data_IF_383317307828
#
_entry.id   IF_383317307828
#
_cell.length_a   1.000
_cell.length_b   1.000
_cell.length_c   1.000
_cell.angle_alpha   90.00
_cell.angle_beta   90.00
_cell.angle_gamma   90.00
#
_symmetry.space_group_name_H-M   'P 1'
#
loop_
_entity.id
_entity.type
_entity.pdbx_description
1 polymer ?
#
# COMPACT_ATOMS: atom_id res chain seq x y z
N UNK A 1 -18.78 -6.49 -37.24
CA UNK A 1 -17.79 -6.67 -37.81
C UNK A 1 -16.49 -6.50 -37.41
N UNK A 2 -16.83 -4.78 -38.31
CA UNK A 2 -15.98 -3.61 -38.06
C UNK A 2 -15.66 -3.09 -36.82
N UNK A 3 -16.13 -2.96 -35.58
CA UNK A 3 -16.06 -2.62 -34.40
C UNK A 3 -15.04 -3.35 -33.30
N UNK A 4 -15.12 -4.84 -33.97
CA UNK A 4 -14.65 -5.84 -33.43
C UNK A 4 -13.06 -5.98 -33.50
N UNK A 5 -12.79 -4.96 -34.80
CA UNK A 5 -11.69 -5.13 -35.41
C UNK A 5 -10.76 -3.92 -34.85
N UNK A 6 -11.50 -2.85 -34.97
CA UNK A 6 -11.24 -1.98 -34.35
C UNK A 6 -10.70 -1.60 -32.99
N UNK A 7 -11.34 -2.31 -31.89
CA UNK A 7 -11.03 -3.16 -30.39
C UNK A 7 -9.67 -3.62 -30.58
N UNK A 8 -9.81 -4.91 -31.20
CA UNK A 8 -8.73 -5.86 -31.59
C UNK A 8 -7.37 -4.67 -31.84
N UNK A 9 -7.65 -3.80 -33.01
CA UNK A 9 -6.62 -3.28 -33.59
C UNK A 9 -5.63 -2.06 -31.95
N UNK A 10 -6.81 -1.98 -31.78
CA UNK A 10 -6.34 -0.87 -30.83
C UNK A 10 -5.68 -1.29 -29.38
N UNK A 11 -6.22 -2.61 -28.96
CA UNK A 11 -5.32 -3.51 -28.07
C UNK A 11 -3.85 -3.98 -28.47
N UNK A 12 -3.90 -4.35 -29.64
CA UNK A 12 -2.46 -5.05 -30.13
C UNK A 12 -1.41 -3.00 -30.68
N UNK A 13 -1.86 -2.05 -30.48
CA UNK A 13 -1.21 -0.91 -30.92
C UNK A 13 -1.40 -0.72 -29.54
N UNK A 14 -2.26 -0.69 -28.57
CA UNK A 14 -1.68 0.06 -27.05
C UNK A 14 -0.53 -0.88 -26.38
N UNK A 15 -0.35 -2.67 -26.71
CA UNK A 15 0.57 -3.27 -26.66
C UNK A 15 1.49 -2.83 -26.89
N UNK A 16 1.74 -3.17 -28.28
CA UNK A 16 3.23 -2.64 -29.35
C UNK A 16 3.72 -1.36 -28.64
N UNK A 17 2.91 -0.14 -27.99
CA UNK A 17 3.03 0.75 -27.52
C UNK A 17 3.76 0.73 -26.20
N UNK A 18 2.99 -0.21 -25.80
CA UNK A 18 3.32 -0.73 -24.27
C UNK A 18 4.92 -1.21 -24.18
N UNK A 19 5.13 -2.10 -25.08
CA UNK A 19 5.97 -3.11 -25.27
C UNK A 19 7.55 -2.15 -26.23
N UNK A 20 7.22 -1.22 -26.79
CA UNK A 20 8.28 -0.26 -27.04
C UNK A 20 8.33 0.49 -26.12
N UNK A 21 7.68 0.97 -25.24
CA UNK A 21 8.35 1.76 -23.70
C UNK A 21 9.61 0.85 -22.55
N UNK A 22 9.00 -0.50 -22.98
CA UNK A 22 9.27 -1.67 -22.84
C UNK A 22 10.63 -2.44 -22.38
N UNK A 23 11.11 -2.32 -24.07
CA UNK A 23 12.11 -2.28 -24.12
C UNK A 23 13.37 -1.34 -23.67
N UNK A 24 12.91 -0.53 -23.32
CA UNK A 24 13.63 0.90 -22.97
C UNK A 24 13.94 0.81 -21.11
N UNK A 25 13.22 -0.38 -20.63
CA UNK A 25 12.96 -0.67 -19.13
C UNK A 25 13.33 -1.69 -18.67
N UNK A 26 13.93 -2.89 -19.66
CA UNK A 26 15.39 -3.90 -19.06
C UNK A 26 16.07 -3.83 -18.60
N UNK A 27 16.44 -2.44 -18.62
CA UNK A 27 18.02 -2.04 -17.69
C UNK A 27 17.31 -1.15 -16.55
N UNK A 28 16.18 -1.25 -16.49
CA UNK A 28 15.57 -0.07 -15.36
C UNK A 28 15.22 -1.04 -13.95
N UNK A 29 15.32 -2.59 -14.18
CA UNK A 29 14.96 -3.31 -12.52
C UNK A 29 15.88 -3.74 -12.20
N UNK A 30 17.33 -3.34 -12.66
CA UNK A 30 18.84 -3.69 -11.85
C UNK A 30 18.62 -2.76 -10.78
N UNK A 31 18.43 -1.44 -11.72
CA UNK A 31 18.87 0.23 -10.53
C UNK A 31 17.76 -0.03 -9.54
N UNK A 32 16.56 -0.84 -9.25
CA UNK A 32 15.93 -1.06 -7.87
C UNK A 32 16.66 -1.53 -6.51
N UNK A 33 17.80 -2.35 -6.34
CA UNK A 33 18.94 -2.60 -5.97
C UNK A 33 19.51 -1.77 -4.71
N UNK A 34 18.92 -0.26 -5.11
CA UNK A 34 19.52 0.61 -3.81
C UNK A 34 18.35 0.61 -2.77
N UNK A 35 17.50 0.28 -3.07
CA UNK A 35 16.43 1.22 -1.96
C UNK A 35 15.83 -0.33 -1.14
N UNK A 36 15.80 -0.93 0.05
CA UNK A 36 15.65 -1.88 0.49
C UNK A 36 14.28 -2.13 0.40
N UNK A 37 12.92 -1.03 0.24
CA UNK A 37 11.85 -1.04 0.95
C UNK A 37 11.07 -1.72 -0.37
N UNK A 38 11.75 -1.16 -1.76
CA UNK A 38 11.35 -1.44 -2.97
C UNK A 38 11.70 -2.57 -3.78
N UNK A 39 13.22 -2.93 -3.29
CA UNK A 39 13.41 -4.37 -3.90
C UNK A 39 12.45 -5.63 -2.79
N UNK A 40 12.24 -5.19 -1.49
CA UNK A 40 11.90 -6.21 -0.98
C UNK A 40 10.09 -6.84 -0.87
N UNK A 41 9.72 -5.40 -1.15
CA UNK A 41 8.45 -5.39 -1.93
C UNK A 41 8.06 -5.92 -3.32
N UNK A 42 9.22 -5.73 -4.24
CA UNK A 42 9.01 -6.06 -5.64
C UNK A 42 9.20 -7.94 -5.59
N UNK A 43 10.01 -8.69 -4.90
CA UNK A 43 9.86 -9.87 -4.99
C UNK A 43 8.60 -9.88 -4.52
N UNK A 44 7.96 -9.44 -3.54
CA UNK A 44 6.59 -10.35 -2.62
C UNK A 44 5.35 -9.87 -4.06
N UNK A 45 5.53 -9.15 -4.91
CA UNK A 45 4.89 -8.75 -6.18
C UNK A 45 4.78 -10.02 -7.00
N UNK A 46 5.94 -10.54 -7.24
CA UNK A 46 6.53 -11.61 -8.04
C UNK A 46 5.99 -12.77 -7.35
N UNK A 47 6.07 -13.06 -6.44
CA UNK A 47 5.36 -13.90 -5.16
C UNK A 47 3.83 -14.06 -5.59
N UNK A 48 3.46 -13.03 -5.87
CA UNK A 48 1.41 -12.88 -5.81
C UNK A 48 1.33 -12.89 -7.26
N UNK A 49 2.09 -12.61 -8.04
CA UNK A 49 1.65 -12.93 -9.70
C UNK A 49 1.66 -11.20 -10.46
N UNK A 50 1.70 -10.29 -9.58
CA UNK A 50 1.62 -9.15 -10.17
C UNK A 50 2.96 -8.37 -10.50
N UNK A 51 3.51 -8.50 -11.15
CA UNK A 51 4.88 -8.18 -12.04
C UNK A 51 4.61 -7.40 -13.82
N UNK A 52 5.44 -6.56 -14.08
CA UNK A 52 5.17 -6.45 -15.41
C UNK A 52 6.21 -7.27 -16.19
N UNK A 53 5.87 -8.37 -17.18
CA UNK A 53 6.41 -9.55 -17.65
C UNK A 53 6.85 -8.86 -19.34
N UNK A 54 8.60 -9.08 -19.05
CA UNK A 54 8.81 -8.62 -20.15
C UNK A 54 8.68 -9.67 -21.78
N UNK A 55 8.65 -10.88 -21.10
CA UNK A 55 8.55 -11.47 -22.64
C UNK A 55 7.33 -12.39 -22.18
N UNK A 56 7.03 -13.41 -23.11
CA UNK A 56 6.32 -14.12 -23.33
C UNK A 56 6.23 -15.45 -22.28
N UNK A 57 7.66 -15.81 -22.30
CA UNK A 57 7.65 -16.78 -20.78
C UNK A 57 7.38 -16.06 -19.53
N UNK A 58 7.58 -14.97 -19.28
CA UNK A 58 7.32 -14.18 -17.80
C UNK A 58 6.40 -14.25 -17.56
N UNK A 59 5.40 -13.64 -18.92
CA UNK A 59 3.96 -14.07 -18.92
C UNK A 59 3.16 -14.85 -18.60
N UNK A 60 3.28 -15.94 -18.92
CA UNK A 60 3.07 -17.63 -18.52
C UNK A 60 3.58 -17.68 -17.06
N UNK A 61 4.71 -17.54 -16.51
CA UNK A 61 5.02 -17.18 -14.81
C UNK A 61 3.47 -16.64 -14.63
N UNK A 62 3.89 -15.18 -15.17
CA UNK A 62 2.54 -14.33 -14.51
C UNK A 62 1.54 -15.25 -13.95
N UNK A 63 0.72 -15.47 -14.85
CA UNK A 63 -0.27 -16.27 -15.07
C UNK A 63 -0.64 -17.69 -14.03
N UNK A 64 0.54 -18.67 -14.03
CA UNK A 64 0.74 -19.12 -13.02
C UNK A 64 0.29 -18.41 -11.86
N UNK A 65 1.31 -17.95 -11.51
CA UNK A 65 1.42 -17.37 -10.16
C UNK A 65 0.48 -16.64 -9.53
N UNK A 66 -0.53 -15.62 -10.54
CA UNK A 66 -1.81 -15.38 -10.16
C UNK A 66 -2.92 -16.62 -10.42
N UNK A 67 -2.66 -17.35 -10.54
CA UNK A 67 -3.76 -18.88 -10.54
C UNK A 67 -3.42 -19.16 -9.53
N UNK A 68 -2.28 -19.32 -8.96
CA UNK A 68 -1.57 -20.43 -7.38
C UNK A 68 -2.40 -19.56 -6.24
N UNK A 69 -2.01 -18.52 -6.63
CA UNK A 69 -2.63 -17.33 -5.36
C UNK A 69 -3.92 -17.30 -5.58
N UNK A 70 -4.92 -17.54 -5.98
CA UNK A 70 -5.97 -17.45 -6.28
C UNK A 70 -6.61 -19.06 -5.80
N UNK A 71 -6.20 -20.38 -6.60
CA UNK A 71 -6.17 -21.37 -5.63
C UNK A 71 -6.32 -21.40 -4.39
N UNK A 72 -4.85 -20.57 -4.13
CA UNK A 72 -4.60 -20.71 -2.62
C UNK A 72 -5.53 -20.19 -1.48
N UNK A 73 -6.07 -18.96 -1.99
CA UNK A 73 -7.29 -18.36 -1.53
C UNK A 73 -8.85 -18.97 -1.60
N UNK A 74 -8.90 -19.39 -2.75
CA UNK A 74 -10.03 -20.21 -2.59
C UNK A 74 -10.39 -21.74 -1.88
N UNK A 75 -9.03 -22.60 -1.53
CA UNK A 75 -9.02 -23.29 -1.02
C UNK A 75 -8.69 -23.07 0.68
N UNK A 76 -8.14 -21.78 0.99
CA UNK A 76 -8.79 -21.56 2.45
C UNK A 76 -9.98 -20.93 3.04
N UNK A 77 -10.57 -19.99 1.82
CA UNK A 77 -11.86 -19.89 2.21
C UNK A 77 -12.99 -21.17 2.27
N UNK A 78 -12.60 -22.39 1.47
CA UNK A 78 -13.00 -23.33 1.48
C UNK A 78 -13.36 -24.15 2.85
N UNK A 79 -11.78 -23.74 3.37
CA UNK A 79 -11.65 -24.57 5.23
C UNK A 79 -12.55 -23.63 5.70
N UNK A 80 -11.95 -22.43 5.84
CA UNK A 80 -12.63 -21.80 7.09
C UNK A 80 -14.15 -21.63 6.88
N UNK A 81 -14.88 -21.75 5.81
CA UNK A 81 -16.52 -21.37 5.32
C UNK A 81 -16.93 -23.02 6.26
N UNK A 82 -16.38 -24.22 5.58
CA UNK A 82 -16.49 -25.61 6.30
C UNK A 82 -16.53 -25.66 8.19
N UNK A 83 -15.21 -24.84 8.59
CA UNK A 83 -15.29 -24.62 9.97
C UNK A 83 -16.12 -24.19 10.33
N UNK A 84 -16.72 -23.21 10.08
CA UNK A 84 -18.02 -22.12 10.71
C UNK A 84 -18.81 -23.35 10.45
N UNK A 85 -19.01 -24.10 9.37
CA UNK A 85 -20.86 -24.80 9.40
C UNK A 85 -20.62 -25.64 10.27
N UNK A 86 -19.16 -26.64 10.95
CA UNK A 86 -19.18 -27.51 11.68
C UNK A 86 -18.91 -26.82 13.02
N UNK A 87 -18.31 -25.44 13.18
CA UNK A 87 -18.01 -25.22 14.62
C UNK A 87 -19.62 -24.08 14.80
N UNK A 88 -20.72 -23.90 14.38
CA UNK A 88 -21.72 -23.56 14.87
C UNK A 88 -22.15 -23.64 15.81
N UNK A 89 -22.46 -24.53 16.85
CA UNK A 89 -22.58 -24.66 18.48
C UNK A 89 -21.68 -23.67 19.37
N UNK A 90 -20.45 -23.30 19.10
CA UNK A 90 -19.20 -22.91 19.48
C UNK A 90 -19.71 -21.61 19.42
N UNK A 91 -19.48 -20.87 20.28
CA UNK A 91 -19.41 -18.97 19.72
C UNK A 91 -17.97 -18.67 19.70
N UNK A 92 -16.94 -19.46 20.57
CA UNK A 92 -15.65 -18.94 20.31
C UNK A 92 -15.00 -19.58 18.72
N UNK A 93 -15.26 -20.66 18.76
CA UNK A 93 -14.57 -21.18 17.30
C UNK A 93 -15.40 -20.88 16.09
N UNK A 94 -16.64 -20.28 16.23
CA UNK A 94 -17.19 -19.50 15.55
C UNK A 94 -16.55 -18.41 14.94
N UNK A 95 -16.61 -17.01 16.01
CA UNK A 95 -15.81 -15.84 15.92
C UNK A 95 -14.14 -16.53 15.44
N UNK A 96 -13.31 -17.01 15.48
CA UNK A 96 -12.41 -17.49 15.33
C UNK A 96 -11.97 -17.67 14.04
N UNK A 97 -13.14 -18.82 13.37
CA UNK A 97 -13.35 -18.67 11.82
C UNK A 97 -13.94 -17.81 10.78
N UNK A 98 -14.78 -16.91 12.11
CA UNK A 98 -15.18 -15.78 11.49
C UNK A 98 -14.03 -14.46 10.86
N UNK A 99 -13.11 -14.53 12.13
CA UNK A 99 -11.96 -13.57 12.37
C UNK A 99 -10.66 -13.45 10.84
N UNK A 100 -10.56 -15.16 10.63
CA UNK A 100 -9.97 -15.84 9.39
C UNK A 100 -10.64 -15.51 8.41
N UNK A 101 -12.20 -15.93 8.22
CA UNK A 101 -12.72 -15.22 6.95
C UNK A 101 -12.15 -13.97 6.28
N UNK A 102 -12.98 -12.95 7.37
CA UNK A 102 -12.74 -11.83 7.09
C UNK A 102 -10.94 -11.15 6.80
N UNK A 103 -10.41 -11.89 7.45
CA UNK A 103 -9.02 -11.68 6.94
C UNK A 103 -8.50 -12.71 5.55
N UNK A 104 -8.90 -13.54 5.24
CA UNK A 104 -8.62 -14.01 3.67
C UNK A 104 -9.19 -13.35 2.24
N UNK A 105 -10.91 -12.86 3.00
CA UNK A 105 -11.77 -11.59 1.84
C UNK A 105 -11.36 -10.20 1.76
N UNK A 106 -10.24 -9.38 2.44
CA UNK A 106 -9.63 -8.42 2.33
C UNK A 106 -8.24 -8.39 1.11
N UNK A 107 -7.24 -9.91 0.88
CA UNK A 107 -6.56 -9.73 -0.03
C UNK A 107 -7.15 -10.53 -1.49
N UNK A 108 -8.22 -11.25 -1.40
CA UNK A 108 -8.91 -11.15 -2.84
C UNK A 108 -9.70 -10.33 -3.33
N UNK A 109 -10.19 -9.48 -1.94
CA UNK A 109 -10.99 -8.12 -2.40
C UNK A 109 -9.31 -7.03 -3.12
N UNK A 110 -8.37 -6.92 -2.92
CA UNK A 110 -7.31 -6.30 -3.23
C UNK A 110 -6.60 -6.92 -4.57
N UNK A 111 -6.68 -8.11 -5.00
CA UNK A 111 -6.16 -8.98 -5.84
C UNK A 111 -7.04 -8.52 -7.14
N UNK A 112 -8.31 -8.62 -6.90
CA UNK A 112 -9.52 -8.12 -7.66
C UNK A 112 -9.49 -6.87 -8.50
N UNK A 113 -9.23 -5.73 -7.35
CA UNK A 113 -9.15 -4.39 -7.78
C UNK A 113 -8.50 -3.78 -8.47
N UNK A 114 -6.87 -4.93 -8.35
CA UNK A 114 -5.78 -4.22 -9.27
C UNK A 114 -5.63 -4.68 -9.77
N UNK A 115 -5.80 -5.98 -10.30
CA UNK A 115 -6.13 -6.43 -11.79
C UNK A 115 -7.35 -6.35 -12.41
N UNK A 116 -8.30 -5.41 -12.35
CA UNK A 116 -9.30 -4.81 -12.70
C UNK A 116 -9.10 -3.62 -13.42
N UNK A 117 -7.81 -2.86 -12.36
CA UNK A 117 -6.88 -1.71 -12.58
C UNK A 117 -5.40 -1.74 -13.23
N UNK A 118 -5.09 -3.02 -13.40
CA UNK A 118 -3.81 -3.39 -13.70
C UNK A 118 -3.14 -2.23 -14.57
N UNK A 119 -3.51 -1.74 -15.76
CA UNK A 119 -3.37 -0.43 -16.82
C UNK A 119 -2.88 0.57 -16.03
N UNK A 120 -3.57 1.31 -15.58
CA UNK A 120 -3.58 2.57 -14.15
C UNK A 120 -2.27 2.12 -13.39
N UNK A 121 -2.88 0.96 -12.32
CA UNK A 121 -1.75 0.33 -11.44
C UNK A 121 0.07 0.60 -12.05
N UNK A 122 -0.13 -0.13 -13.48
CA UNK A 122 1.33 0.04 -13.80
C UNK A 122 1.67 1.27 -14.40
N UNK A 123 0.75 1.80 -14.55
CA UNK A 123 1.30 3.27 -15.45
C UNK A 123 2.24 4.03 -14.15
N UNK A 124 1.20 3.97 -12.89
CA UNK A 124 1.54 4.57 -11.88
C UNK A 124 3.26 4.41 -11.54
N UNK A 125 3.63 2.82 -11.21
CA UNK A 125 4.69 2.62 -11.34
C UNK A 125 5.96 2.73 -11.94
N UNK A 126 5.59 2.67 -13.38
CA UNK A 126 6.68 3.54 -14.53
C UNK A 126 6.66 4.85 -13.83
N UNK A 127 5.83 5.92 -14.11
CA UNK A 127 5.89 6.98 -13.86
C UNK A 127 6.66 7.13 -12.69
N UNK A 128 6.43 6.79 -11.23
CA UNK A 128 7.29 7.13 -10.24
C UNK A 128 8.64 6.37 -10.39
N UNK A 129 9.04 5.49 -10.98
CA UNK A 129 10.72 5.13 -11.23
C UNK A 129 11.13 5.89 -11.89
N UNK A 130 10.88 6.29 -13.56
CA UNK A 130 11.35 7.19 -13.99
C UNK A 130 11.27 8.86 -13.25
N UNK A 131 9.97 9.23 -12.93
CA UNK A 131 10.41 10.72 -12.39
C UNK A 131 10.74 10.63 -10.85
N UNK A 132 10.57 10.24 -9.82
CA UNK A 132 10.92 10.36 -8.29
C UNK A 132 12.32 9.62 -8.15
N UNK A 133 12.35 8.28 -8.62
CA UNK A 133 13.43 7.28 -8.18
C UNK A 133 14.72 7.61 -9.11
N UNK A 134 14.17 8.06 -10.41
CA UNK A 134 15.38 8.48 -11.19
C UNK A 134 15.84 10.19 -11.23
N UNK A 135 14.77 10.95 -10.37
CA UNK A 135 15.23 12.31 -10.46
C UNK A 135 16.51 12.55 -10.20
N UNK A 136 16.81 14.03 -11.16
CA UNK A 136 18.27 15.04 -10.50
C UNK A 136 18.10 15.64 -9.42
N UNK A 137 18.98 15.25 -8.77
CA UNK A 137 18.40 15.68 -7.17
C UNK A 137 19.83 16.93 -6.55
N UNK A 138 19.43 17.77 -6.01
CA UNK A 138 20.70 18.55 -5.59
C UNK A 138 21.05 17.92 -3.80
N UNK A 139 22.02 18.15 -3.14
CA UNK A 139 22.06 17.82 -1.72
C UNK A 139 20.98 17.78 -1.04
N UNK A 140 20.14 18.77 -0.69
CA UNK A 140 19.28 19.29 -0.19
C UNK A 140 17.62 18.01 -0.36
N UNK A 141 17.56 18.17 -1.55
CA UNK A 141 16.57 17.06 -2.03
C UNK A 141 16.69 15.87 -1.67
N UNK A 142 18.40 15.05 -2.21
CA UNK A 142 18.45 14.18 -2.11
C UNK A 142 18.20 13.62 -0.45
N UNK A 143 18.44 14.69 0.72
CA UNK A 143 18.21 14.82 2.08
C UNK A 143 16.34 14.24 2.32
N UNK A 144 16.03 14.77 1.95
CA UNK A 144 14.35 14.80 1.14
C UNK A 144 13.90 13.52 1.38
N UNK A 145 14.69 13.18 -0.24
CA UNK A 145 14.52 11.84 -0.45
C UNK A 145 14.65 10.66 0.24
N UNK A 146 15.85 10.91 0.67
CA UNK A 146 16.61 9.73 1.85
C UNK A 146 15.50 9.50 3.07
N UNK A 147 14.87 10.73 2.96
CA UNK A 147 14.15 11.07 4.55
C UNK A 147 12.52 9.99 4.38
N UNK A 148 12.12 9.90 3.23
CA UNK A 148 11.31 9.31 2.80
C UNK A 148 11.01 7.92 2.25
N UNK A 149 12.53 7.58 1.81
CA UNK A 149 12.85 6.21 1.77
C UNK A 149 13.08 5.49 2.99
N UNK A 150 13.94 6.17 4.15
CA UNK A 150 13.91 5.67 5.83
C UNK A 150 12.46 5.22 6.24
N UNK A 151 11.42 6.06 6.49
CA UNK A 151 10.26 6.32 6.94
C UNK A 151 9.23 4.86 6.08
N UNK A 152 9.32 4.50 4.49
CA UNK A 152 8.98 3.57 3.52
C UNK A 152 9.78 2.19 4.50
N UNK A 153 11.07 1.95 4.84
CA UNK A 153 11.57 1.02 5.08
C UNK A 153 11.58 0.67 6.58
N UNK A 154 11.14 1.58 7.17
CA UNK A 154 10.75 1.30 8.38
C UNK A 154 9.30 1.21 9.05
N UNK A 155 8.37 1.14 8.00
CA UNK A 155 7.11 0.99 8.11
C UNK A 155 7.36 -0.26 7.70
N UNK A 156 7.39 -0.43 6.24
CA UNK A 156 7.31 -2.11 5.56
C UNK A 156 8.09 -2.78 6.42
N UNK A 157 9.18 -2.69 6.94
CA UNK A 157 10.26 -3.90 7.64
C UNK A 157 9.36 -4.13 8.92
N UNK A 158 8.47 -3.34 9.91
CA UNK A 158 7.66 -3.25 10.78
C UNK A 158 6.44 -4.15 10.40
N UNK A 159 5.53 -4.30 10.04
CA UNK A 159 4.56 -4.58 8.93
C UNK A 159 4.86 -6.02 8.74
N UNK A 160 5.74 -6.21 8.07
CA UNK A 160 5.84 -7.15 7.14
C UNK A 160 6.40 -8.19 8.45
N UNK A 161 7.89 -7.57 9.51
CA UNK A 161 7.63 -8.33 10.92
C UNK A 161 6.51 -9.23 11.25
N UNK A 162 5.67 -7.98 11.58
CA UNK A 162 4.80 -8.64 12.93
C UNK A 162 3.62 -9.82 12.00
N UNK A 163 3.26 -9.93 10.45
CA UNK A 163 2.37 -10.35 9.05
C UNK A 163 3.06 -11.68 9.27
N UNK A 164 4.94 -11.72 9.22
CA UNK A 164 5.33 -13.20 9.32
C UNK A 164 5.41 -13.95 10.76
N UNK A 165 5.85 -12.61 11.92
CA UNK A 165 5.41 -13.72 13.13
C UNK A 165 3.99 -14.05 13.49
N UNK A 166 2.99 -13.64 12.55
CA UNK A 166 1.74 -14.04 12.83
C UNK A 166 1.18 -15.42 12.44
N UNK A 167 2.24 -15.68 10.98
CA UNK A 167 2.40 -16.72 10.09
C UNK A 167 3.15 -17.84 10.33
N UNK A 168 4.30 -17.62 11.02
CA UNK A 168 5.51 -18.08 12.26
C UNK A 168 3.93 -18.59 13.12
N UNK A 169 3.29 -17.73 14.21
CA UNK A 169 2.13 -18.40 15.04
C UNK A 169 1.47 -19.61 14.72
N UNK A 170 0.92 -19.79 13.58
CA UNK A 170 0.04 -20.50 13.21
C UNK A 170 0.67 -21.71 12.51
N UNK A 171 1.94 -21.59 12.29
CA UNK A 171 2.59 -23.40 12.10
C UNK A 171 3.27 -23.30 13.31
N UNK A 172 3.76 -22.67 14.09
CA UNK A 172 4.16 -23.20 15.51
C UNK A 172 3.31 -24.15 16.39
N UNK A 173 2.13 -23.53 16.26
CA UNK A 173 0.79 -24.00 17.55
C UNK A 173 0.85 -25.50 17.29
N UNK A 174 0.40 -26.01 16.05
CA UNK A 174 0.50 -27.25 15.53
C UNK A 174 1.68 -28.46 15.69
N UNK A 175 2.60 -27.72 15.45
CA UNK A 175 3.95 -28.40 15.80
C UNK A 175 4.14 -28.53 16.96
N UNK A 176 4.54 -27.81 17.43
CA UNK A 176 3.97 -27.73 19.08
C UNK A 176 3.01 -28.58 20.21
N UNK A 177 1.82 -28.65 19.51
CA UNK A 177 0.63 -29.43 19.67
C UNK A 177 1.01 -31.10 19.32
N UNK A 178 1.90 -31.05 18.13
CA UNK A 178 1.73 -32.70 17.64
C UNK A 178 3.45 -33.23 18.44
N UNK A 179 4.04 -32.70 19.22
CA UNK A 179 5.36 -33.59 20.10
C UNK A 179 4.47 -33.85 20.81
N UNK A 180 4.86 -35.43 20.98
CA UNK A 180 4.62 -37.02 22.36
C UNK A 180 2.87 -37.04 21.40
N UNK A 181 2.00 -36.59 20.08
CA UNK A 181 1.14 -37.23 20.16
C UNK A 181 1.29 -38.75 19.38
N UNK A 182 0.58 -39.53 18.80
CA UNK A 182 0.68 -40.83 18.36
C UNK A 182 0.02 -39.92 16.83
N UNK A 183 0.18 -40.87 16.03
CA UNK A 183 -0.21 -40.76 14.54
C UNK A 183 -1.69 -40.69 14.26
N UNK A 184 -2.60 -41.52 15.57
CA UNK A 184 -3.90 -41.11 15.33
C UNK A 184 -4.40 -39.42 15.85
N UNK A 185 -3.59 -38.89 16.39
CA UNK A 185 -4.21 -37.84 17.20
C UNK A 185 -3.22 -36.47 16.83
N UNK A 186 -2.90 -36.45 15.64
CA UNK A 186 -1.91 -35.57 14.57
C UNK A 186 -3.53 -34.04 15.05
N UNK A 187 -2.85 -33.28 14.98
CA UNK A 187 -3.65 -31.88 14.64
C UNK A 187 -2.92 -30.99 13.54
N UNK A 188 -3.94 -30.49 12.70
CA UNK A 188 -3.76 -29.96 11.58
C UNK A 188 -3.48 -28.28 11.81
N UNK A 189 -2.60 -27.76 10.91
CA UNK A 189 -2.64 -25.92 11.13
C UNK A 189 -4.36 -25.03 11.36
N UNK A 190 -5.07 -25.57 10.52
CA UNK A 190 -6.45 -25.17 10.06
C UNK A 190 -6.76 -26.67 9.83
N UNK A 191 -8.48 -26.77 10.73
CA UNK A 191 -9.41 -27.92 10.65
C UNK A 191 -9.71 -28.18 9.24
N UNK A 192 -9.78 -29.54 9.14
CA UNK A 192 -9.97 -29.84 7.24
C UNK A 192 -11.16 -30.92 7.42
N UNK A 193 -12.70 -30.85 7.65
CA UNK A 193 -13.63 -31.40 7.52
C UNK A 193 -14.09 -32.50 6.62
N UNK A 194 -13.10 -33.59 6.05
CA UNK A 194 -13.35 -34.09 5.10
C UNK A 194 -13.25 -35.83 5.71
N UNK A 195 -13.79 -36.87 4.84
CA UNK A 195 -13.83 -38.29 4.75
C UNK A 195 -12.54 -38.93 4.60
N UNK A 196 -11.43 -38.59 4.75
CA UNK A 196 -9.69 -39.40 4.69
C UNK A 196 -9.67 -38.91 6.10
N UNK A 197 -8.25 -40.20 6.39
CA UNK A 197 -7.77 -40.16 7.82
C UNK A 197 -6.50 -39.15 7.86
N UNK A 198 -7.04 -38.43 8.08
CA UNK A 198 -5.80 -36.86 7.68
C UNK A 198 -5.16 -36.49 9.08
N UNK A 199 -4.93 -37.64 10.01
CA UNK A 199 -3.84 -37.55 11.18
C UNK A 199 -2.96 -38.59 10.87
N UNK A 200 -3.39 -39.66 9.64
CA UNK A 200 -2.53 -40.76 9.06
C UNK A 200 -1.30 -40.47 8.35
N UNK A 201 0.22 -40.85 8.62
CA UNK A 201 1.07 -40.96 7.34
C UNK A 201 0.50 -41.92 5.67
N UNK A 202 0.19 -41.10 4.62
CA UNK A 202 1.19 -39.54 4.41
C UNK A 202 0.47 -38.58 4.03
N UNK A 203 -0.88 -38.39 4.51
CA UNK A 203 -2.10 -38.11 4.28
C UNK A 203 -1.54 -36.56 5.24
N UNK A 204 -1.47 -36.99 6.44
CA UNK A 204 -0.79 -35.75 7.25
C UNK A 204 -0.06 -34.53 6.49
N UNK A 205 1.49 -35.28 6.04
CA UNK A 205 2.25 -34.56 5.79
C UNK A 205 2.06 -33.57 4.48
N UNK A 206 1.12 -34.35 3.75
CA UNK A 206 0.53 -33.80 2.37
C UNK A 206 -0.67 -32.09 3.02
N UNK A 207 -0.92 -32.43 3.33
CA UNK A 207 -1.99 -31.73 4.42
C UNK A 207 -1.64 -30.66 4.88
N UNK A 208 -0.64 -30.68 5.39
CA UNK A 208 0.22 -29.71 6.77
C UNK A 208 0.94 -29.17 5.44
N UNK A 209 1.62 -29.32 4.79
CA UNK A 209 2.43 -28.48 3.28
C UNK A 209 1.72 -27.63 2.95
N UNK A 210 0.45 -28.42 1.90
CA UNK A 210 -0.27 -27.67 1.16
C UNK A 210 -0.76 -26.38 2.19
N UNK A 211 -1.43 -26.85 3.54
CA UNK A 211 -2.19 -25.74 4.24
C UNK A 211 -1.15 -24.33 4.31
N UNK A 212 0.26 -24.67 4.65
CA UNK A 212 1.36 -24.27 5.09
C UNK A 212 1.77 -23.13 3.91
N UNK A 213 2.39 -23.86 2.88
CA UNK A 213 2.16 -23.12 1.56
C UNK A 213 1.16 -21.94 0.98
N UNK A 214 -0.09 -22.31 1.10
CA UNK A 214 -1.31 -21.86 0.97
C UNK A 214 -1.19 -20.08 2.18
N UNK A 215 -1.24 -20.66 3.28
CA UNK A 215 -0.73 -19.47 4.61
C UNK A 215 -0.14 -18.81 4.03
N UNK A 216 1.05 -18.88 4.07
CA UNK A 216 2.63 -17.61 3.37
C UNK A 216 2.04 -17.13 2.41
N UNK A 217 1.65 -17.91 1.16
CA UNK A 217 0.90 -17.10 -0.03
C UNK A 217 -0.10 -16.10 0.30
N UNK A 218 -0.81 -16.70 1.19
CA UNK A 218 -1.81 -15.43 1.46
C UNK A 218 -1.57 -14.52 2.69
N UNK A 219 -0.30 -14.89 3.49
CA UNK A 219 0.16 -14.04 4.07
C UNK A 219 0.77 -12.83 3.00
N UNK A 220 1.85 -13.28 1.97
CA UNK A 220 2.22 -12.28 0.84
C UNK A 220 1.45 -11.42 0.95
N UNK A 221 0.09 -11.71 -0.33
CA UNK A 221 -0.97 -11.69 -0.90
C UNK A 221 -1.66 -10.56 0.53
N UNK A 222 -1.85 -10.64 1.66
CA UNK A 222 -2.61 -9.45 2.47
C UNK A 222 -1.90 -8.17 2.37
N UNK A 223 -0.06 -8.27 2.50
CA UNK A 223 0.52 -6.76 3.03
C UNK A 223 1.54 -6.38 1.61
N UNK A 224 1.62 -7.00 0.80
CA UNK A 224 2.33 -6.75 -0.30
C UNK A 224 1.72 -5.28 -1.26
N UNK A 225 0.60 -5.47 -1.37
CA UNK A 225 -0.49 -4.33 -1.90
C UNK A 225 -0.40 -2.63 -0.89
N UNK A 226 -0.21 -3.03 0.31
CA UNK A 226 -0.27 -1.97 1.43
C UNK A 226 0.89 -1.50 1.44
N UNK A 227 2.34 -2.24 0.99
CA UNK A 227 3.72 -1.69 1.34
C UNK A 227 3.87 -0.91 -0.14
N UNK A 228 2.95 -1.36 -1.35
CA UNK A 228 3.26 -0.93 -2.22
C UNK A 228 2.46 0.84 -2.46
N UNK A 229 1.21 0.68 -2.23
CA UNK A 229 0.75 1.77 -1.83
C UNK A 229 1.37 2.96 -1.02
N UNK A 230 1.37 2.84 0.26
CA UNK A 230 2.69 3.10 1.35
C UNK A 230 3.86 3.94 0.54
N UNK A 231 4.79 3.18 -0.08
CA UNK A 231 5.84 3.83 -1.14
C UNK A 231 5.44 4.34 -2.25
N UNK A 232 4.62 4.83 -2.73
CA UNK A 232 3.97 5.74 -3.52
C UNK A 232 3.28 6.88 -2.98
N UNK A 233 2.70 6.51 -2.12
CA UNK A 233 2.11 7.77 -0.95
C UNK A 233 2.95 8.64 -0.43
N UNK A 234 4.17 7.70 0.15
CA UNK A 234 5.38 8.61 0.64
C UNK A 234 6.41 9.29 0.00
N UNK A 235 6.62 8.41 -1.18
CA UNK A 235 7.54 9.05 -2.26
C UNK A 235 6.66 10.16 -2.94
N UNK A 236 5.05 10.65 -3.22
CA UNK A 236 4.49 11.46 -3.89
C UNK A 236 4.37 12.66 -2.74
N UNK A 237 4.67 12.28 -1.15
CA UNK A 237 4.41 12.97 -0.26
C UNK A 237 6.05 13.68 -0.67
N UNK A 238 6.97 13.25 -0.75
CA UNK A 238 8.21 13.58 -0.60
C UNK A 238 8.51 14.79 -2.15
N UNK A 239 7.83 14.04 -3.04
CA UNK A 239 7.77 15.05 -4.14
C UNK A 239 7.30 16.35 -4.22
N UNK A 240 6.30 16.59 -3.40
CA UNK A 240 5.45 17.66 -2.86
C UNK A 240 6.39 18.71 -1.92
N UNK A 241 7.25 17.48 -1.25
CA UNK A 241 8.41 18.68 -0.27
C UNK A 241 9.16 18.73 -0.91
N UNK A 242 10.00 18.20 -1.74
CA UNK A 242 11.28 18.56 -3.18
C UNK A 242 10.32 19.87 -3.75
N UNK A 243 9.45 20.08 -4.16
CA UNK A 243 8.79 21.17 -5.32
C UNK A 243 8.30 22.25 -4.17
N UNK A 244 7.68 22.11 -2.81
CA UNK A 244 8.69 23.06 -1.48
C UNK A 244 9.76 23.87 -1.79
N UNK A 245 10.61 23.18 -1.21
CA UNK A 245 11.98 23.52 -1.29
C UNK A 245 12.22 24.14 -2.80
N UNK A 246 12.06 23.57 -3.70
CA UNK A 246 12.57 24.30 -5.35
C UNK A 246 11.59 25.81 -5.08
N UNK A 247 10.54 25.96 -5.24
CA UNK A 247 9.82 27.09 -5.29
C UNK A 247 10.09 27.99 -4.00
N UNK A 248 10.81 27.78 -3.21
CA UNK A 248 11.33 28.71 -1.58
C UNK A 248 12.62 29.39 -2.07
N UNK A 249 13.45 28.34 -2.68
CA UNK A 249 14.69 28.95 -2.95
C UNK A 249 14.94 28.96 -4.52
N UNK A 250 13.73 29.06 -5.01
CA UNK A 250 14.11 29.32 -6.61
C UNK A 250 14.96 30.53 -7.08
N UNK A 251 15.03 31.82 -6.07
CA UNK A 251 15.82 33.17 -6.48
C UNK A 251 17.15 32.58 -6.44
N UNK A 252 17.92 32.09 -5.44
CA UNK A 252 19.36 31.27 -4.90
C UNK A 252 19.53 30.62 -6.02
N UNK A 253 18.91 29.15 -6.19
CA UNK A 253 19.28 28.34 -7.20
C UNK A 253 19.54 29.06 -8.77
N UNK A 254 19.05 30.34 -9.31
CA UNK A 254 18.87 30.78 -10.66
C UNK A 254 20.39 31.59 -9.93
N UNK A 255 20.48 32.31 -8.72
CA UNK A 255 21.96 33.06 -8.50
C UNK A 255 23.29 31.98 -8.69
N UNK A 256 22.97 30.72 -7.80
CA UNK A 256 24.20 30.23 -8.20
C UNK A 256 24.38 29.34 -9.22
N UNK A 257 23.06 29.13 -10.13
CA UNK A 257 23.79 28.80 -11.15
C UNK A 257 24.59 29.14 -12.49
N UNK A 258 24.32 30.63 -12.33
CA UNK A 258 24.40 31.22 -13.33
C UNK A 258 25.91 32.17 -12.64
N UNK A 259 26.27 32.45 -11.59
CA UNK A 259 27.66 32.26 -11.00
C UNK A 259 28.78 31.45 -10.97
N UNK A 260 28.16 30.31 -11.59
CA UNK A 260 29.04 29.15 -12.20
C UNK A 260 29.63 29.00 -13.14
N UNK A 261 28.70 29.77 -14.11
CA UNK A 261 28.43 29.88 -15.74
C UNK A 261 29.46 30.89 -16.18
N UNK A 262 29.43 31.88 -15.58
CA UNK A 262 30.12 33.21 -15.88
C UNK A 262 30.12 34.22 -14.76
N UNK A 263 31.82 35.02 -14.36
CA UNK A 263 31.03 36.34 -13.99
C UNK A 263 30.49 37.20 -14.27
N UNK A 264 29.30 37.19 -14.47
CA UNK A 264 28.42 38.31 -15.07
C UNK A 264 27.60 38.77 -14.25
N UNK A 265 27.81 40.49 -14.63
CA UNK A 265 26.23 41.40 -13.82
C UNK A 265 25.49 40.64 -14.23
N UNK A 266 24.50 40.27 -13.31
CA UNK A 266 23.19 39.66 -13.85
C UNK A 266 21.93 40.61 -14.10
N UNK A 267 21.96 40.76 -15.44
CA UNK A 267 21.00 41.99 -16.02
C UNK A 267 19.92 41.63 -15.29
N UNK A 268 18.95 42.40 -14.56
CA UNK A 268 17.68 42.60 -14.36
C UNK A 268 16.22 41.66 -14.74
N UNK A 269 16.74 41.91 -16.19
CA UNK A 269 15.55 41.55 -17.08
C UNK A 269 16.31 40.28 -17.31
N UNK A 270 17.57 39.49 -17.70
CA UNK A 270 17.48 38.48 -17.50
C UNK A 270 17.47 37.33 -16.23
N UNK A 271 17.77 37.64 -15.13
CA UNK A 271 17.51 37.00 -14.03
C UNK A 271 15.46 37.08 -13.88
N UNK A 272 14.82 38.09 -14.17
CA UNK A 272 13.28 37.81 -14.11
C UNK A 272 12.56 36.54 -14.99
N UNK A 273 13.32 36.99 -16.38
CA UNK A 273 13.17 35.86 -17.38
C UNK A 273 13.47 34.25 -17.35
N UNK A 274 14.68 34.53 -15.95
CA UNK A 274 15.25 33.16 -15.79
C UNK A 274 14.56 32.68 -14.59
N UNK A 275 13.86 33.40 -13.40
CA UNK A 275 13.48 33.01 -12.48
C UNK A 275 12.03 32.31 -12.85
N UNK A 276 11.00 33.52 -14.07
CA UNK A 276 9.72 32.91 -14.58
C UNK A 276 10.03 31.72 -15.37
N UNK A 277 10.74 30.99 -15.86
CA UNK A 277 11.12 30.14 -16.75
C UNK A 277 11.18 28.72 -16.13
N UNK A 278 11.74 29.33 -14.45
CA UNK A 278 12.02 27.89 -13.48
C UNK A 278 10.63 27.83 -13.45
N UNK A 279 10.29 28.69 -12.57
CA UNK A 279 8.71 28.99 -11.90
C UNK A 279 7.65 27.71 -12.63
N UNK A 280 7.26 28.44 -13.90
CA UNK A 280 6.81 27.82 -15.08
C UNK A 280 7.20 26.12 -14.95
N UNK A 281 8.59 25.83 -15.11
CA UNK A 281 8.86 24.24 -14.49
C UNK A 281 8.73 23.63 -13.57
N UNK A 282 8.41 24.50 -12.39
CA UNK A 282 7.81 24.16 -11.21
C UNK A 282 6.04 24.19 -11.08
N UNK A 283 5.66 25.16 -11.61
CA UNK A 283 4.09 24.89 -12.02
C UNK A 283 3.71 23.39 -12.50
N UNK A 284 4.22 22.87 -13.62
CA UNK A 284 4.29 21.36 -14.61
C UNK A 284 4.43 21.04 -13.79
N UNK A 285 5.57 20.70 -12.83
CA UNK A 285 5.76 19.74 -11.54
C UNK A 285 4.39 19.50 -11.03
N UNK A 286 4.00 20.42 -10.20
CA UNK A 286 2.87 20.82 -9.54
C UNK A 286 1.54 20.24 -10.23
N UNK A 287 1.59 20.32 -11.11
CA UNK A 287 0.28 19.70 -11.75
C UNK A 287 0.64 18.61 -12.28
N UNK A 288 1.80 17.75 -12.34
CA UNK A 288 2.11 16.33 -12.49
C UNK A 288 1.65 15.31 -11.33
N UNK A 289 2.19 16.25 -10.49
CA UNK A 289 1.96 15.58 -8.93
C UNK A 289 0.54 15.75 -9.00
N UNK A 290 -0.12 16.39 -8.64
CA UNK A 290 -1.45 16.32 -8.28
C UNK A 290 -2.50 14.88 -9.41
N UNK A 291 -2.03 15.57 -11.00
CA UNK A 291 -2.04 14.65 -11.90
C UNK A 291 -2.19 13.06 -11.30
N UNK A 292 -0.98 12.59 -10.64
CA UNK A 292 -0.74 11.59 -10.09
C UNK A 292 -1.33 10.91 -9.03
N UNK A 293 -1.49 12.01 -8.20
CA UNK A 293 -2.50 11.60 -6.64
C UNK A 293 -3.63 11.33 -7.55
N UNK A 294 -4.46 12.32 -8.29
CA UNK A 294 -6.17 11.60 -8.45
C UNK A 294 -5.75 10.11 -9.54
N UNK A 295 -4.86 10.13 -10.12
CA UNK A 295 -4.60 8.50 -10.52
C UNK A 295 -4.52 7.28 -9.39
N UNK A 296 -3.92 7.76 -8.98
CA UNK A 296 -3.84 7.13 -7.09
C UNK A 296 -4.66 6.96 -6.59
N UNK A 297 -5.68 7.97 -6.53
CA UNK A 297 -7.10 7.48 -5.74
C UNK A 297 -7.80 7.32 -6.36
N UNK A 298 -8.15 6.68 -7.55
CA UNK A 298 -8.94 6.15 -8.65
C UNK A 298 -8.80 4.80 -8.18
N UNK A 299 -7.37 4.23 -8.79
CA UNK A 299 -7.32 3.31 -8.41
C UNK A 299 -7.18 2.29 -6.90
N UNK A 300 -7.02 3.28 -6.33
CA UNK A 300 -6.93 3.05 -4.68
C UNK A 300 -8.29 3.04 -4.21
N UNK A 301 -9.02 3.74 -4.41
CA UNK A 301 -10.46 4.21 -3.43
C UNK A 301 -11.11 2.90 -2.87
N UNK A 302 -11.33 2.30 -3.72
CA UNK A 302 -11.82 0.84 -3.54
C UNK A 302 -11.50 0.10 -2.65
N UNK A 303 -9.86 0.21 -2.66
CA UNK A 303 -9.44 -0.69 -1.42
C UNK A 303 -9.45 -0.05 -0.08
N UNK A 304 -8.78 1.29 -0.27
CA UNK A 304 -9.66 2.84 1.05
C UNK A 304 -10.32 2.26 1.52
N UNK A 305 -11.73 2.11 0.69
CA UNK A 305 -12.88 1.75 1.40
C UNK A 305 -12.89 0.93 2.35
N UNK A 306 -12.57 -0.13 1.34
CA UNK A 306 -12.74 -1.88 2.24
C UNK A 306 -11.63 -1.72 3.74
N UNK A 307 -10.78 -1.20 3.63
CA UNK A 307 -9.70 -0.91 4.31
C UNK A 307 -10.25 -0.49 5.61
N UNK A 308 -10.67 0.58 5.83
CA UNK A 308 -11.24 1.02 6.69
C UNK A 308 -12.11 0.73 6.97
N UNK A 309 -13.76 -0.08 6.67
CA UNK A 309 -14.36 -0.59 6.86
C UNK A 309 -14.16 -2.12 7.75
N UNK A 310 -12.76 -3.15 6.92
CA UNK A 310 -12.76 -4.26 7.86
C UNK A 310 -11.99 -3.83 8.99
N UNK A 311 -10.73 -3.28 9.09
CA UNK A 311 -10.02 -3.11 10.27
C UNK A 311 -11.09 -2.56 11.71
N UNK A 312 -11.94 -1.89 11.75
CA UNK A 312 -12.55 -1.95 12.83
C UNK A 312 -13.39 -3.09 13.58
N UNK A 313 -13.67 -4.02 12.60
CA UNK A 313 -14.12 -5.10 12.46
C UNK A 313 -13.34 -6.37 13.30
N UNK A 314 -12.20 -6.75 12.62
CA UNK A 314 -10.68 -7.30 12.87
C UNK A 314 -10.47 -7.07 13.81
N UNK A 315 -10.01 -5.61 14.46
CA UNK A 315 -9.49 -5.37 15.53
C UNK A 315 -10.33 -5.39 16.71
N UNK A 316 -11.54 -5.57 16.25
CA UNK A 316 -12.27 -5.85 17.62
C UNK A 316 -12.69 -7.52 18.06
N UNK A 317 -12.54 -8.06 16.97
CA UNK A 317 -12.80 -9.43 16.74
C UNK A 317 -11.51 -10.47 17.39
N UNK A 318 -10.20 -10.01 17.06
CA UNK A 318 -9.29 -10.24 17.60
C UNK A 318 -8.78 -9.72 19.01
N UNK A 319 -9.36 -8.59 19.25
CA UNK A 319 -9.23 -7.84 21.13
C UNK A 319 -10.16 -9.01 21.90
N UNK A 320 -11.54 -9.63 20.89
CA UNK A 320 -12.06 -10.70 21.50
C UNK A 320 -11.34 -11.30 21.83
N UNK A 321 -10.70 -12.19 20.64
CA UNK A 321 -10.12 -13.63 21.10
C UNK A 321 -8.73 -13.77 21.91
N UNK A 322 -8.11 -12.09 22.17
CA UNK A 322 -7.13 -12.15 22.99
C UNK A 322 -7.74 -12.00 24.65
N UNK A 323 -8.62 -11.64 24.87
CA UNK A 323 -9.36 -11.08 25.95
C UNK A 323 -10.19 -11.75 26.61
N UNK A 324 -10.95 -12.42 26.10
CA UNK A 324 -12.61 -12.70 26.48
C UNK A 324 -12.29 -14.28 25.73
N UNK A 325 -12.31 -15.03 24.77
CA UNK A 325 -12.25 -16.31 24.66
C UNK A 325 -11.24 -17.13 25.70
N UNK A 326 -11.52 -18.09 26.19
CA UNK A 326 -11.21 -19.48 26.48
C UNK A 326 -9.95 -20.13 26.11
N UNK A 327 -9.29 -19.40 25.44
CA UNK A 327 -8.66 -20.08 24.50
C UNK A 327 -7.01 -20.38 24.52
N UNK A 328 -6.24 -21.55 23.92
CA UNK A 328 -5.13 -21.74 24.06
C UNK A 328 -4.20 -20.42 24.33
N UNK A 329 -2.72 -20.77 24.88
CA UNK A 329 -1.64 -19.80 24.55
C UNK A 329 -1.14 -19.74 23.15
N UNK A 330 -1.79 -20.37 22.32
CA UNK A 330 -1.35 -20.21 21.22
C UNK A 330 -2.11 -19.57 20.24
N UNK A 331 -3.15 -19.74 20.37
CA UNK A 331 -4.29 -18.89 19.32
C UNK A 331 -4.52 -17.44 20.07
N UNK A 332 -4.18 -17.11 21.43
CA UNK A 332 -4.22 -15.86 21.96
C UNK A 332 -2.68 -15.08 21.33
N UNK A 333 -1.48 -16.17 20.91
CA UNK A 333 -0.54 -15.56 20.60
C UNK A 333 -0.73 -14.84 19.12
N UNK A 334 -1.23 -16.10 18.24
CA UNK A 334 -1.99 -15.77 17.26
C UNK A 334 -2.03 -14.65 16.73
N UNK A 335 -3.24 -14.04 17.52
CA UNK A 335 -4.13 -13.00 17.40
C UNK A 335 -3.32 -11.87 18.02
N UNK A 336 -2.28 -12.18 19.18
CA UNK A 336 -1.77 -10.64 19.53
C UNK A 336 -1.05 -10.47 18.43
N UNK A 337 0.17 -11.11 17.18
CA UNK A 337 0.93 -10.62 16.63
C UNK A 337 -0.56 -10.24 15.45
N UNK A 338 -1.78 -10.82 14.98
CA UNK A 338 -2.39 -10.50 14.11
C UNK A 338 -2.73 -9.05 14.21
N UNK A 339 -3.12 -8.41 15.54
CA UNK A 339 -4.04 -7.33 15.77
C UNK A 339 -2.88 -6.30 15.72
N UNK A 340 -1.55 -6.74 16.15
CA UNK A 340 -0.22 -5.61 15.91
C UNK A 340 -0.17 -5.43 14.44
N UNK A 341 0.13 -6.96 13.67
CA UNK A 341 0.02 -6.45 12.11
C UNK A 341 -1.21 -5.05 11.72
N UNK A 342 -2.60 -5.51 11.97
CA UNK A 342 -3.29 -4.68 11.72
C UNK A 342 -2.86 -2.93 12.11
N UNK A 343 -3.03 -2.80 13.22
CA UNK A 343 -2.61 -1.56 13.91
C UNK A 343 -1.53 -0.85 13.47
N UNK A 344 -0.45 -1.58 13.15
CA UNK A 344 0.62 -1.22 12.22
C UNK A 344 0.27 -0.66 10.60
N UNK A 345 -0.77 -1.81 9.44
CA UNK A 345 -0.79 -1.46 8.95
C UNK A 345 -1.87 -0.38 8.65
N UNK A 346 -2.44 -0.15 9.29
CA UNK A 346 -3.52 0.67 9.21
C UNK A 346 -2.87 2.60 9.48
N UNK A 347 -2.12 2.16 10.38
CA UNK A 347 -1.15 3.40 11.03
C UNK A 347 -0.03 3.97 9.73
N UNK A 348 0.68 2.83 9.11
CA UNK A 348 1.44 2.71 7.62
C UNK A 348 0.11 3.46 6.92
N UNK A 349 -0.66 2.81 6.74
CA UNK A 349 -1.88 3.44 5.61
C UNK A 349 -2.25 4.85 5.44
N UNK A 350 -2.52 5.46 7.03
CA UNK A 350 -3.18 6.28 7.57
C UNK A 350 -1.97 7.43 7.31
N UNK A 351 -0.60 7.11 7.88
CA UNK A 351 0.33 8.54 7.88
C UNK A 351 0.46 8.60 7.10
N UNK A 352 1.01 7.71 5.44
CA UNK A 352 1.14 7.73 4.44
C UNK A 352 0.17 8.50 3.68
N UNK A 353 -0.84 8.44 3.91
CA UNK A 353 -2.17 9.48 3.07
C UNK A 353 -1.84 11.00 3.97
N UNK A 354 -1.98 11.15 5.15
CA UNK A 354 -1.98 12.26 5.81
C UNK A 354 -0.61 13.01 5.30
N UNK A 355 0.82 12.22 4.76
CA UNK A 355 1.46 13.01 4.32
C UNK A 355 1.36 13.79 3.02
N UNK A 356 0.66 12.92 2.32
CA UNK A 356 0.38 13.91 0.99
C UNK A 356 -0.01 15.01 1.45
N UNK A 357 -1.50 14.94 2.16
CA UNK A 357 -2.31 15.25 2.59
C UNK A 357 -1.90 17.19 3.01
N UNK A 358 -0.88 17.22 3.97
CA UNK A 358 -0.14 17.96 4.78
C UNK A 358 1.00 18.77 3.59
N UNK A 359 2.16 17.80 2.71
CA UNK A 359 2.71 18.33 1.99
C UNK A 359 2.29 18.70 0.89
N UNK A 360 0.98 18.62 0.14
CA UNK A 360 0.42 19.43 -0.87
C UNK A 360 -0.48 20.77 -0.35
N UNK A 361 -0.56 21.28 0.80
CA UNK A 361 -1.41 22.13 1.16
C UNK A 361 0.31 23.12 1.34
N UNK A 362 1.01 22.29 1.98
CA UNK A 362 2.26 23.08 2.26
C UNK A 362 3.20 24.20 1.33
N UNK A 363 2.78 23.71 -0.15
CA UNK A 363 2.88 24.06 -1.45
C UNK A 363 2.35 25.34 -1.53
N UNK A 364 1.57 26.21 -0.96
CA UNK A 364 0.84 27.22 -1.10
C UNK A 364 1.37 28.31 0.04
N UNK A 365 2.08 27.56 1.47
CA UNK A 365 2.61 28.22 2.14
C UNK A 365 4.71 28.43 1.79
N UNK A 366 4.90 27.47 1.13
CA UNK A 366 6.50 27.64 0.54
C UNK A 366 5.87 28.83 -0.61
N UNK A 367 5.28 28.29 -1.37
CA UNK A 367 4.64 29.82 -2.60
C UNK A 367 4.95 31.03 -2.15
N UNK A 368 4.30 31.17 -0.37
CA UNK A 368 4.40 32.92 -0.34
C UNK A 368 5.32 32.69 0.82
N UNK A 369 6.00 32.11 1.04
CA UNK A 369 7.00 32.45 2.09
C UNK A 369 8.48 32.41 0.72
N UNK A 370 8.32 32.16 -0.43
CA UNK A 370 9.11 31.88 -1.25
C UNK A 370 9.84 33.55 -1.66
N UNK A 371 11.34 33.88 -2.48
CA UNK A 371 11.68 35.31 -2.67
C UNK A 371 10.83 35.58 -3.94
N UNK A 372 9.44 35.63 -3.88
CA UNK A 372 8.50 35.87 -4.83
C UNK A 372 8.82 37.78 -5.14
N UNK A 373 8.94 38.60 -4.21
CA UNK A 373 9.23 39.65 -4.31
C UNK A 373 10.99 40.27 -4.77
N UNK A 374 11.97 38.98 -5.18
CA UNK A 374 13.15 39.76 -5.89
C UNK A 374 13.41 39.52 -6.75
N UNK A 375 12.55 39.11 -7.99
CA UNK A 375 12.40 39.86 -9.49
C UNK A 375 11.48 41.01 -9.63
N UNK A 376 12.60 41.84 -9.83
CA UNK A 376 12.19 43.22 -10.58
C UNK A 376 11.08 43.51 -11.31
N UNK A 377 10.05 44.40 -10.92
CA UNK A 377 8.57 44.67 -11.84
C UNK A 377 9.05 44.58 -13.30
N UNK A 378 9.22 43.33 -13.75
CA UNK A 378 9.62 43.67 -15.16
C UNK A 378 8.36 42.70 -15.75
N UNK A 379 8.11 42.61 -16.78
CA UNK A 379 6.95 41.54 -17.40
C UNK A 379 7.02 40.34 -16.76
N UNK A 380 8.34 39.96 -17.08
CA UNK A 380 8.23 38.55 -16.52
C UNK A 380 7.85 37.86 -15.04
N UNK A 381 8.86 39.16 -14.27
CA UNK A 381 8.52 39.69 -12.49
C UNK A 381 7.01 39.93 -12.33
N UNK A 382 6.30 40.50 -13.25
CA UNK A 382 4.64 40.81 -12.61
C UNK A 382 3.82 39.19 -13.28
N UNK A 383 4.46 38.68 -14.20
CA UNK A 383 3.87 37.23 -14.73
C UNK A 383 4.11 36.18 -13.54
N UNK A 384 4.81 36.12 -12.97
CA UNK A 384 5.20 35.24 -12.10
C UNK A 384 4.33 35.29 -10.89
N UNK A 385 4.60 36.65 -10.61
CA UNK A 385 3.47 37.09 -9.35
C UNK A 385 2.03 36.86 -9.50
N UNK A 386 1.93 37.09 -10.54
CA UNK A 386 -0.06 36.77 -10.87
C UNK A 386 -0.28 34.99 -10.75
N UNK A 387 1.01 34.33 -11.73
CA UNK A 387 1.25 32.92 -11.71
C UNK A 387 0.99 32.07 -10.29
N UNK A 388 1.94 33.04 -9.67
CA UNK A 388 1.95 32.34 -7.68
C UNK A 388 0.86 32.86 -7.41
N UNK A 389 -0.28 33.20 -7.60
CA UNK A 389 -1.36 33.69 -6.73
C UNK A 389 -2.28 32.45 -7.28
N UNK A 390 -2.09 31.92 -8.34
CA UNK A 390 -3.46 31.04 -8.97
C UNK A 390 -1.92 29.70 -7.87
N UNK A 391 -1.34 29.82 -8.32
CA UNK A 391 -0.52 28.33 -7.67
C UNK A 391 -0.71 28.17 -5.92
N UNK A 392 -0.61 29.50 -5.56
CA UNK A 392 -1.26 29.32 -3.84
C UNK A 392 -2.67 29.02 -3.51
N UNK A 393 -4.04 29.42 -4.15
CA UNK A 393 -5.06 29.51 -4.33
C UNK A 393 -4.91 27.72 -4.40
N UNK A 394 -4.65 27.11 -5.93
CA UNK A 394 -4.87 25.65 -6.30
C UNK A 394 -4.15 24.75 -5.15
N UNK A 395 -2.97 25.24 -4.63
CA UNK A 395 -2.36 24.14 -3.64
C UNK A 395 -3.07 24.33 -2.07
N UNK A 396 -4.03 25.45 -1.95
CA UNK A 396 -4.66 25.25 -0.57
C UNK A 396 -5.86 24.66 -0.69
N UNK A 397 -5.96 23.75 -1.43
CA UNK A 397 -7.13 22.23 -2.00
C UNK A 397 -6.49 21.20 -1.62
N UNK A 398 -6.07 20.54 -0.40
CA UNK A 398 -5.37 19.21 -0.69
C UNK A 398 -6.02 18.52 -1.29
N UNK A 399 -4.15 17.50 -2.32
CA UNK A 399 -4.55 16.29 -2.52
C UNK A 399 -4.48 14.89 -1.38
N UNK A 400 -5.57 14.58 -1.75
CA UNK A 400 -5.90 13.28 -0.39
C UNK A 400 -6.44 11.95 -1.47
N UNK A 401 -6.24 10.56 -0.60
CA UNK A 401 -7.09 9.98 -1.08
C UNK A 401 -8.54 9.46 -0.16
N UNK A 402 -9.66 9.02 -1.10
CA UNK A 402 -10.65 8.93 -0.19
C UNK A 402 -11.43 7.60 -0.32
N UNK A 403 -12.31 7.49 0.39
CA UNK A 403 -12.82 5.81 0.24
C UNK A 403 -13.99 6.14 -0.74
N UNK A 404 -13.73 6.32 -1.67
CA UNK A 404 -15.06 6.57 -2.98
C UNK A 404 -15.77 7.99 -2.61
N UNK A 405 -14.86 9.36 -1.78
CA UNK A 405 -15.57 10.37 -1.48
C UNK A 405 -16.42 10.33 -0.16
N UNK A 406 -16.57 9.22 0.37
CA UNK A 406 -17.51 9.15 1.28
C UNK A 406 -16.40 10.21 2.65
N UNK A 407 -15.46 9.72 2.96
CA UNK A 407 -14.06 10.52 4.35
C UNK A 407 -12.79 10.19 3.37
N UNK A 408 -12.38 11.31 3.80
CA UNK A 408 -10.98 11.53 3.61
C UNK A 408 -10.14 10.85 4.55
N UNK A 409 -9.04 10.06 4.01
CA UNK A 409 -8.19 9.27 4.91
C UNK A 409 -7.11 10.21 5.60
N UNK A 410 -6.98 10.37 6.77
CA UNK A 410 -5.60 11.04 7.74
C UNK A 410 -5.27 10.08 8.99
N UNK A 411 -4.82 10.67 9.40
CA UNK A 411 -4.38 9.79 11.15
C UNK A 411 -5.48 10.01 12.01
N UNK A 412 -6.56 11.39 11.52
CA UNK A 412 -7.76 11.30 12.41
C UNK A 412 -8.52 9.97 11.65
N UNK A 413 -8.43 9.18 10.84
CA UNK A 413 -9.12 7.93 10.26
C UNK A 413 -8.38 6.85 10.78
N UNK A 414 -7.33 7.36 11.48
CA UNK A 414 -6.97 5.89 12.20
C UNK A 414 -7.53 6.22 13.86
N UNK A 415 -7.09 7.39 14.31
CA UNK A 415 -7.73 7.26 15.88
C UNK A 415 -9.53 6.67 15.79
N UNK A 416 -9.75 7.52 14.72
CA UNK A 416 -11.67 6.95 14.13
C UNK A 416 -12.09 5.57 14.21
N UNK A 417 -11.33 4.95 13.50
CA UNK A 417 -11.18 3.09 13.33
C UNK A 417 -10.96 3.10 14.67
N UNK A 418 -10.43 2.94 15.39
CA UNK A 418 -10.24 2.67 16.81
C UNK A 418 -11.09 2.76 17.75
N UNK A 419 -11.39 4.02 17.82
CA UNK A 419 -12.83 4.41 18.90
C UNK A 419 -13.82 3.26 18.66
N UNK A 420 -14.02 3.20 16.81
CA UNK A 420 -14.92 2.00 16.70
C UNK A 420 -14.73 0.92 16.97
N UNK A 421 -13.67 0.65 16.82
CA UNK A 421 -13.39 -1.00 17.04
C UNK A 421 -13.54 -1.05 18.71
N UNK A 422 -13.19 -0.34 19.65
CA UNK A 422 -13.21 -0.07 21.21
C UNK A 422 -14.79 -0.81 20.99
N UNK A 423 -15.81 0.45 20.81
CA UNK A 423 -17.01 0.13 20.66
C UNK A 423 -17.51 -0.91 20.36
N UNK A 424 -17.36 -1.23 19.68
CA UNK A 424 -17.54 -2.60 19.00
C UNK A 424 -17.26 -3.85 19.93
N UNK A 425 -15.99 -4.13 20.37
CA UNK A 425 -15.35 -4.48 21.52
C UNK A 425 -16.36 -4.21 22.92
N UNK A 426 -16.04 -3.16 23.12
CA UNK A 426 -17.32 -2.85 24.69
C UNK A 426 -19.08 -3.89 24.25
N UNK A 427 -19.32 -3.53 23.08
CA UNK A 427 -20.82 -3.99 22.53
C UNK A 427 -20.85 -5.18 22.78
N UNK A 428 -19.49 -6.07 22.14
CA UNK A 428 -19.66 -7.25 21.80
C UNK A 428 -19.45 -8.30 23.47
N UNK A 429 -18.41 -7.81 24.33
CA UNK A 429 -18.20 -8.13 25.56
C UNK A 429 -20.10 -7.90 26.36
N UNK A 430 -20.15 -6.89 26.31
CA UNK A 430 -21.25 -6.37 27.57
C UNK A 430 -22.34 -7.67 26.98
N UNK A 431 -22.99 -7.91 25.62
CA UNK A 431 -23.86 -8.66 25.04
C UNK A 431 -24.06 -10.52 25.63
N UNK A 432 -22.29 -10.83 25.72
CA UNK A 432 -21.72 -12.31 26.34
C UNK A 432 -22.01 -12.03 27.61
N UNK A 433 -21.35 -10.75 28.62
CA UNK A 433 -21.89 -10.84 29.97
C UNK A 433 -23.30 -11.73 29.98
N UNK A 434 -24.11 -10.06 29.59
CA UNK A 434 -25.35 -10.43 29.62
C UNK A 434 -26.04 -12.13 29.24
N UNK A 435 -26.01 -12.56 28.46
CA UNK A 435 -26.18 -14.30 28.26
C UNK A 435 -26.03 -15.14 29.48
N UNK A 436 -24.56 -14.56 30.00
CA UNK A 436 -23.87 -15.83 31.10
C UNK A 436 -24.75 -15.63 32.36
N UNK A 437 -25.07 -14.38 32.52
CA UNK A 437 -26.18 -13.72 33.74
C UNK A 437 -27.19 -14.25 33.60
N UNK A 438 -28.31 -15.19 31.93
CA UNK A 438 -29.15 -15.09 31.76
C UNK A 438 -29.63 -16.97 32.17
N UNK A 439 -28.20 -17.40 32.02
CA UNK A 439 -27.98 -19.25 31.90
C UNK A 439 -27.32 -18.84 33.61
N UNK A 440 -27.07 -18.59 34.24
CA UNK A 440 -26.73 -18.55 35.99
C UNK A 440 -28.03 -17.95 36.64
#
# INVERSE_FOLDING_TARGET
>A
MIINIHSVLLRTIVTSYIQRVFLSSENDMSFLESDVSVSLTSIFMKLVGLWMAADQYEQRLRNISVTYNLVAILFALYLQTTDIYYSWGNFSACLFSVSNTLSLILPLLKIFILLSNKEDFFRLIVYMQRNFLQGNYDDHERKIVFGCKRKCTFFICFFTFFTMATIVSYIAGPIIGNIGKNESDRVLPFNMWINLPLSMTPYFEITFTLQVLSLYQIGVSYFCFDNFLCIMNLHLAGQFKVLQYRISTIADRVIEKEEKKEKLIIDSLYFSNKCYTTFKKYIRQHQALIAYCRKLEVVFNWIVLEQVLMFSLLICLDGYQILMADEDIKTRSIFSFHILSCLCQLLMFSYSCDCILRESVSVATAAYEGPWTLPPMTISGRMMRKDLIVVIMRASIPCCLSGKGYFIVSLETYTSVLSTAASYFTLLRNNIESEIMKHD
#
